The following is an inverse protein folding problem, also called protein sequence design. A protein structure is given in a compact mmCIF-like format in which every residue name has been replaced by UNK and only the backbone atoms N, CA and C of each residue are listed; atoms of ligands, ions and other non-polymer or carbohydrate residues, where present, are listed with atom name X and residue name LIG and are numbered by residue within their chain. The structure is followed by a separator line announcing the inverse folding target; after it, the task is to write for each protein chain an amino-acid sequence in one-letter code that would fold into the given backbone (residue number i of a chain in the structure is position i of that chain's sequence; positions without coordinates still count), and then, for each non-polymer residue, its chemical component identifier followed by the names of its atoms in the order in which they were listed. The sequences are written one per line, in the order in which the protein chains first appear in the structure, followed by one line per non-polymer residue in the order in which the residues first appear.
data_IF_405873274330
#
_entry.id   IF_405873274330
#
_cell.length_a   1.000
_cell.length_b   1.000
_cell.length_c   1.000
_cell.angle_alpha   90.00
_cell.angle_beta   90.00
_cell.angle_gamma   90.00
#
_symmetry.space_group_name_H-M   'P 1'
#
loop_
_entity.id
_entity.type
_entity.pdbx_description
1 polymer ?
#
# COMPACT_ATOMS: atom_id res chain seq x y z
N UNK A 1 -7.89 -5.64 -8.25
CA UNK A 1 -9.16 -6.18 -8.43
C UNK A 1 -9.46 -5.76 -6.98
N UNK A 2 -11.03 -5.36 -7.07
CA UNK A 2 -11.46 -4.75 -5.82
C UNK A 2 -11.73 -6.01 -4.83
N UNK A 3 -11.40 -5.84 -3.54
CA UNK A 3 -11.60 -6.63 -2.05
C UNK A 3 -12.79 -7.21 -2.30
N UNK A 4 -14.49 -5.96 -1.92
CA UNK A 4 -15.40 -6.63 -1.92
C UNK A 4 -16.04 -7.32 -2.70
N UNK A 5 -15.79 -6.74 -3.78
CA UNK A 5 -16.27 -7.95 -5.45
C UNK A 5 -15.63 -9.48 -5.02
N UNK A 6 -14.67 -9.59 -4.78
CA UNK A 6 -13.82 -10.61 -4.39
C UNK A 6 -14.70 -11.62 -3.77
N UNK A 7 -15.24 -10.96 -2.19
CA UNK A 7 -15.89 -11.56 -1.02
C UNK A 7 -17.21 -12.14 -1.63
N UNK A 8 -17.98 -11.20 -1.70
CA UNK A 8 -19.33 -11.72 -2.57
C UNK A 8 -19.04 -12.61 -3.72
N UNK A 9 -18.22 -12.78 -4.50
CA UNK A 9 -17.86 -13.88 -5.43
C UNK A 9 -17.77 -14.70 -4.96
N UNK A 10 -16.57 -14.83 -3.77
CA UNK A 10 -16.82 -16.34 -2.99
C UNK A 10 -17.48 -16.89 -2.18
N UNK A 11 -18.27 -15.72 -1.48
CA UNK A 11 -19.62 -16.15 -0.97
C UNK A 11 -20.35 -16.91 -1.28
N UNK A 12 -20.73 -16.82 -2.73
CA UNK A 12 -21.76 -16.86 -3.54
C UNK A 12 -21.51 -18.62 -4.04
N UNK A 13 -20.40 -18.57 -4.48
CA UNK A 13 -19.82 -19.44 -5.19
C UNK A 13 -19.10 -21.21 -4.63
N UNK A 14 -18.22 -20.41 -3.61
CA UNK A 14 -17.79 -21.77 -2.16
C UNK A 14 -18.79 -21.83 -1.41
N UNK A 15 -19.36 -20.92 -0.80
CA UNK A 15 -20.81 -21.29 -0.01
C UNK A 15 -19.64 -21.67 1.99
N UNK A 16 -18.67 -20.60 1.85
CA UNK A 16 -17.69 -21.40 3.00
C UNK A 16 -18.32 -20.91 4.08
N UNK A 17 -17.46 -22.10 5.33
CA UNK A 17 -17.85 -21.81 6.70
C UNK A 17 -17.64 -20.66 7.64
N UNK A 18 -18.39 -20.42 8.59
CA UNK A 18 -17.81 -19.12 9.47
C UNK A 18 -16.52 -19.39 9.77
N UNK A 19 -15.74 -20.80 10.00
CA UNK A 19 -13.98 -20.44 10.24
C UNK A 19 -13.52 -20.12 9.19
N UNK A 20 -13.83 -20.42 7.70
CA UNK A 20 -12.94 -20.33 6.91
C UNK A 20 -13.21 -18.09 6.53
N UNK A 21 -14.89 -17.87 7.09
CA UNK A 21 -15.21 -16.69 7.27
C UNK A 21 -14.27 -15.58 7.83
N UNK A 22 -13.97 -16.39 9.26
CA UNK A 22 -13.47 -15.18 10.53
C UNK A 22 -11.96 -15.73 10.16
N UNK A 23 -11.29 -16.71 9.72
CA UNK A 23 -9.86 -16.43 8.61
C UNK A 23 -9.75 -15.76 7.74
N UNK A 24 -10.42 -15.33 6.90
CA UNK A 24 -10.80 -14.35 6.25
C UNK A 24 -10.46 -12.89 6.66
N UNK A 25 -11.46 -12.77 7.53
CA UNK A 25 -11.63 -11.64 7.97
C UNK A 25 -9.87 -11.11 8.61
N UNK A 26 -9.37 -11.66 9.04
CA UNK A 26 -8.26 -11.72 10.01
C UNK A 26 -7.16 -11.50 9.07
N UNK A 27 -7.08 -12.04 8.05
CA UNK A 27 -6.31 -12.17 7.04
C UNK A 27 -6.62 -10.35 6.24
N UNK A 28 -7.79 -9.85 6.07
CA UNK A 28 -7.87 -8.32 5.70
C UNK A 28 -7.49 -7.71 6.86
N UNK A 29 -7.90 -7.50 8.00
CA UNK A 29 -7.45 -6.67 8.94
C UNK A 29 -5.71 -6.59 8.96
N UNK A 30 -5.22 -7.63 8.68
CA UNK A 30 -3.71 -7.52 8.59
C UNK A 30 -3.21 -7.00 7.95
N UNK A 31 -4.22 -6.75 6.20
CA UNK A 31 -4.02 -6.40 5.25
C UNK A 31 -4.20 -4.27 5.31
N UNK A 32 -5.07 -4.68 6.30
CA UNK A 32 -5.60 -2.82 6.76
C UNK A 32 -4.39 -1.94 7.16
N UNK A 33 -3.92 -2.77 7.93
CA UNK A 33 -2.56 -2.19 8.03
C UNK A 33 -1.05 -1.42 7.27
N UNK A 34 -1.33 -2.62 6.18
CA UNK A 34 -0.50 -2.74 4.95
C UNK A 34 -0.92 -3.01 4.05
N UNK A 35 -2.26 -2.03 3.23
CA UNK A 35 -3.36 -2.41 1.79
C UNK A 35 -1.68 -3.00 0.99
N UNK A 36 -2.52 -3.57 0.11
CA UNK A 36 -1.89 -4.20 -1.27
C UNK A 36 -2.27 -2.66 -2.33
N UNK A 37 -0.60 -2.70 -3.38
CA UNK A 37 -0.55 -1.64 -3.95
C UNK A 37 -2.63 -1.53 -5.14
N UNK A 38 -2.65 -0.61 -5.07
CA UNK A 38 -3.86 -0.56 -5.84
C UNK A 38 -4.87 -1.09 -5.29
N UNK A 39 -5.20 -0.82 -3.87
CA UNK A 39 -6.27 -1.34 -2.81
C UNK A 39 -5.89 -0.36 -1.91
N UNK A 40 -7.28 0.91 -1.71
CA UNK A 40 -7.58 1.12 -0.49
C UNK A 40 -8.15 0.58 1.04
N UNK A 41 -7.63 1.19 2.05
CA UNK A 41 -7.87 0.99 3.24
C UNK A 41 -9.72 0.83 3.20
N UNK A 42 -10.45 1.91 2.50
CA UNK A 42 -11.86 1.47 2.67
C UNK A 42 -12.47 0.38 2.00
N UNK A 43 -11.83 -0.23 0.64
CA UNK A 43 -12.26 -1.62 0.13
C UNK A 43 -12.03 -2.06 0.87
N UNK A 44 -11.23 -2.63 1.90
CA UNK A 44 -10.74 -3.24 3.08
C UNK A 44 -12.08 -3.40 4.28
N UNK A 45 -12.09 -2.31 4.70
CA UNK A 45 -13.21 -2.11 5.78
C UNK A 45 -14.58 -2.72 4.82
N UNK A 46 -14.67 -2.42 3.79
CA UNK A 46 -16.12 -2.40 3.16
C UNK A 46 -15.94 -3.93 3.30
N UNK A 47 -15.27 -4.84 2.60
CA UNK A 47 -15.16 -6.35 2.65
C UNK A 47 -15.42 -6.70 4.03
N UNK A 48 -14.20 -6.26 5.26
CA UNK A 48 -14.84 -7.00 6.05
C UNK A 48 -16.12 -6.67 6.84
N UNK A 49 -16.56 -5.32 6.66
CA UNK A 49 -18.06 -5.48 7.14
C UNK A 49 -18.41 -6.45 6.73
N UNK A 50 -18.73 -6.59 5.00
CA UNK A 50 -19.83 -7.57 4.57
C UNK A 50 -19.29 -9.12 5.09
N UNK A 51 -18.47 -9.13 4.93
CA UNK A 51 -18.03 -10.78 5.56
C UNK A 51 -18.06 -11.07 6.97
N UNK A 52 -18.36 -10.00 7.98
CA UNK A 52 -18.50 -9.66 9.57
C UNK A 52 -20.46 -9.73 9.32
N UNK A 53 -21.23 -9.45 8.45
CA UNK A 53 -22.63 -9.01 8.40
C UNK A 53 -22.93 -10.63 8.35
N UNK A 54 -22.45 -11.45 7.07
CA UNK A 54 -22.70 -12.73 6.36
C UNK A 54 -22.51 -13.72 7.86
N UNK A 55 -21.43 -13.65 8.74
CA UNK A 55 -21.49 -14.50 10.49
C UNK A 55 -22.60 -13.59 11.33
N UNK A 56 -23.11 -12.73 11.23
CA UNK A 56 -23.91 -12.49 12.07
C UNK A 56 -23.41 -11.20 13.19
N UNK A 57 -22.07 -11.43 12.81
CA UNK A 57 -20.94 -10.15 13.95
C UNK A 57 -20.65 -8.92 13.78
N UNK A 58 -20.89 -8.08 15.04
CA UNK A 58 -20.68 -6.57 14.87
C UNK A 58 -19.19 -6.34 14.16
N UNK A 59 -19.13 -5.08 13.85
CA UNK A 59 -17.68 -4.85 13.74
C UNK A 59 -17.36 -4.14 14.49
N UNK A 60 -17.99 -3.80 15.56
CA UNK A 60 -16.98 -3.05 16.52
C UNK A 60 -16.62 -3.78 17.55
N UNK A 61 -16.82 -5.59 17.17
CA UNK A 61 -16.45 -6.42 17.70
C UNK A 61 -14.77 -6.86 17.41
N UNK A 62 -14.51 -5.68 16.44
CA UNK A 62 -12.88 -5.54 15.86
C UNK A 62 -12.24 -4.66 16.23
N UNK A 63 -11.01 -5.20 16.47
CA UNK A 63 -9.93 -4.35 16.75
C UNK A 63 -9.23 -3.85 15.60
N UNK A 64 -9.91 -3.24 14.50
CA UNK A 64 -9.05 -2.67 13.45
C UNK A 64 -7.97 -1.83 13.90
N UNK A 65 -6.60 -1.72 12.93
CA UNK A 65 -5.19 -1.40 13.22
C UNK A 65 -5.87 0.24 12.92
N UNK A 66 -5.57 1.70 13.58
CA UNK A 66 -5.60 2.65 13.01
C UNK A 66 -4.67 2.66 11.77
N UNK A 67 -5.46 3.31 11.04
CA UNK A 67 -4.34 3.98 9.22
C UNK A 67 -3.86 4.30 9.83
N UNK A 68 -2.31 3.88 8.88
CA UNK A 68 -0.97 4.20 9.79
C UNK A 68 -0.96 5.58 9.56
N UNK A 69 -0.23 6.57 10.23
CA UNK A 69 -0.27 7.66 9.84
C UNK A 69 0.24 8.07 8.33
N UNK A 70 -0.01 8.72 7.66
CA UNK A 70 0.18 8.99 6.64
C UNK A 70 2.06 9.60 6.65
N UNK A 71 2.81 8.65 6.14
CA UNK A 71 4.46 9.16 6.63
C UNK A 71 4.69 10.77 5.89
N UNK A 72 4.20 11.63 6.46
CA UNK A 72 5.18 12.71 5.84
C UNK A 72 6.11 12.34 6.15
N UNK A 73 6.94 12.47 4.88
CA UNK A 73 7.95 11.88 4.61
C UNK A 73 8.71 13.78 5.59
N UNK A 74 9.29 13.69 6.53
CA UNK A 74 10.09 14.53 7.42
C UNK A 74 11.13 14.85 6.40
N UNK A 75 11.03 15.71 5.48
CA UNK A 75 11.67 16.35 4.78
C UNK A 75 12.60 17.72 5.82
N UNK A 76 13.19 17.31 6.55
CA UNK A 76 13.97 18.44 7.26
C UNK A 76 14.69 19.51 6.31
N UNK A 77 15.41 20.64 7.45
CA UNK A 77 15.58 21.93 5.97
C UNK A 77 16.20 21.59 5.13
N UNK A 78 16.45 20.67 4.34
CA UNK A 78 16.83 19.94 2.83
C UNK A 78 15.44 20.00 1.99
N UNK A 79 14.43 19.64 2.74
CA UNK A 79 12.86 19.77 1.73
C UNK A 79 12.15 20.48 2.01
N UNK A 80 12.47 21.91 1.83
CA UNK A 80 11.62 23.46 2.25
C UNK A 80 12.52 24.25 1.12
N UNK A 81 12.52 23.77 -0.25
CA UNK A 81 13.00 24.52 -1.25
C UNK A 81 12.50 24.40 -2.67
N UNK A 82 10.85 24.79 -2.45
CA UNK A 82 10.15 24.87 -3.65
C UNK A 82 11.20 25.76 -4.40
N UNK A 83 12.39 25.94 -4.79
CA UNK A 83 13.17 26.72 -5.97
C UNK A 83 14.29 25.87 -6.36
N UNK A 84 13.77 25.09 -7.73
CA UNK A 84 14.56 25.07 -8.84
C UNK A 84 14.04 23.67 -9.92
N UNK A 85 13.82 23.85 -10.97
CA UNK A 85 13.43 23.33 -11.88
C UNK A 85 14.40 22.37 -12.31
N UNK A 86 14.43 21.30 -11.24
CA UNK A 86 15.75 20.09 -11.68
C UNK A 86 14.80 19.37 -13.00
N UNK A 87 14.91 19.75 -14.17
CA UNK A 87 14.62 19.04 -15.52
C UNK A 87 14.89 17.90 -15.59
N UNK A 88 13.96 16.82 -15.67
CA UNK A 88 14.71 14.93 -15.49
C UNK A 88 15.61 15.11 -16.56
N UNK A 89 16.98 14.82 -15.77
CA UNK A 89 18.11 14.98 -16.87
C UNK A 89 18.16 13.69 -18.16
N UNK A 90 18.22 13.83 -19.19
CA UNK A 90 17.53 13.48 -20.52
C UNK A 90 18.34 11.98 -19.94
N UNK A 91 18.08 10.47 -21.29
CA UNK A 91 18.81 9.31 -20.76
C UNK A 91 20.55 9.24 -21.79
N UNK A 92 20.57 10.77 -22.52
CA UNK A 92 21.59 10.47 -22.78
C UNK A 92 22.97 11.62 -22.00
N UNK A 93 22.35 12.64 -21.43
CA UNK A 93 22.99 13.27 -20.27
C UNK A 93 23.32 12.56 -19.51
N UNK A 94 22.68 11.82 -18.51
CA UNK A 94 22.49 10.63 -17.86
C UNK A 94 24.00 9.57 -17.67
N UNK A 95 24.31 9.05 -18.83
CA UNK A 95 25.00 8.29 -19.69
C UNK A 95 26.51 8.89 -19.38
N UNK A 96 25.82 10.20 -20.46
CA UNK A 96 27.27 11.37 -20.02
C UNK A 96 28.31 11.32 -18.79
N UNK A 97 27.29 11.84 -18.25
CA UNK A 97 27.63 12.10 -16.42
C UNK A 97 28.39 10.91 -15.98
N UNK A 98 27.57 9.44 -15.97
CA UNK A 98 27.95 8.42 -15.94
C UNK A 98 29.61 8.05 -15.80
N UNK A 99 29.65 8.09 -17.50
CA UNK A 99 31.15 8.11 -17.94
C UNK A 99 32.20 8.96 -17.07
N UNK A 100 31.94 10.09 -16.86
CA UNK A 100 32.54 11.59 -16.63
C UNK A 100 33.33 10.87 -15.38
N UNK A 101 32.10 10.24 -14.36
CA UNK A 101 32.31 9.73 -13.02
C UNK A 101 33.04 8.96 -12.86
N UNK A 102 33.09 7.82 -13.81
CA UNK A 102 34.00 6.48 -13.89
C UNK A 102 35.25 6.62 -14.02
N UNK A 103 35.73 8.12 -14.94
CA UNK A 103 36.83 8.50 -15.31
C UNK A 103 37.45 9.32 -14.15
N UNK A 104 36.97 10.28 -13.49
CA UNK A 104 37.36 10.91 -12.21
C UNK A 104 37.85 9.95 -10.89
N UNK A 105 36.97 8.98 -10.72
CA UNK A 105 37.11 7.43 -10.05
C UNK A 105 38.56 6.80 -10.45
N UNK A 106 38.45 6.69 -11.51
CA UNK A 106 39.83 6.47 -11.76
C UNK A 106 40.98 6.92 -11.95
N UNK A 107 41.12 8.63 -11.72
CA UNK A 107 42.36 9.08 -11.53
C UNK A 107 42.85 8.82 -9.74
N UNK A 108 44.04 8.35 -9.92
CA UNK A 108 44.90 8.35 -8.50
C UNK A 108 44.87 9.66 -7.99
N UNK A 109 44.29 9.80 -6.55
CA UNK A 109 44.91 10.48 -5.70
C UNK A 109 45.86 11.38 -5.65
#
# INVERSE_FOLDING_TARGET
MNPLELAKAWLTDEKPSTEEIQQSIDNLCHQVARPPAGVSVKQLHAAIAHLMGVIGRDLSELVLPDAPPKAELDLGPLGGQDDDSVTPLSPAERRQRFEELKIDLRAPF
#
